data_IF_848711282565
#
_entry.id   IF_848711282565
#
_cell.length_a   1.000
_cell.length_b   1.000
_cell.length_c   1.000
_cell.angle_alpha   90.00
_cell.angle_beta   90.00
_cell.angle_gamma   90.00
#
_symmetry.space_group_name_H-M   'P 1'
#
loop_
_entity.id
_entity.type
_entity.pdbx_description
1 polymer ?
#
# COMPACT_ATOMS: atom_id res chain seq x y z
N UNK A 1 -10.31 16.97 -28.21
CA UNK A 1 -9.28 16.45 -27.04
C UNK A 1 -9.27 14.61 -27.59
N UNK A 2 -8.29 14.26 -27.10
CA UNK A 2 -8.18 12.73 -27.12
C UNK A 2 -9.38 11.93 -26.43
N UNK A 3 -10.25 10.86 -27.09
CA UNK A 3 -11.30 10.36 -26.16
C UNK A 3 -10.48 9.60 -24.64
N UNK A 4 -8.99 9.03 -25.10
CA UNK A 4 -8.69 8.29 -24.03
C UNK A 4 -8.30 9.27 -22.74
N UNK A 5 -7.74 10.42 -23.20
CA UNK A 5 -7.75 11.74 -22.24
C UNK A 5 -8.67 12.25 -21.67
N UNK A 6 -9.57 12.18 -22.28
CA UNK A 6 -11.25 12.63 -21.65
C UNK A 6 -11.87 11.45 -20.65
N UNK A 7 -11.28 9.76 -21.10
CA UNK A 7 -11.89 8.95 -20.23
C UNK A 7 -10.98 8.98 -19.18
N UNK A 8 -8.95 9.40 -19.12
CA UNK A 8 -8.53 9.47 -17.87
C UNK A 8 -9.00 10.93 -17.22
N UNK A 9 -9.38 11.50 -17.72
CA UNK A 9 -9.97 12.45 -16.92
C UNK A 9 -10.93 12.85 -15.79
N UNK A 10 -11.89 12.19 -16.79
CA UNK A 10 -13.16 11.64 -16.16
C UNK A 10 -12.94 10.49 -15.06
N UNK A 11 -12.37 9.82 -14.94
CA UNK A 11 -12.15 9.02 -14.17
C UNK A 11 -10.78 9.50 -13.06
N UNK A 12 -10.29 10.80 -13.28
CA UNK A 12 -9.50 11.27 -11.78
C UNK A 12 -10.29 12.15 -11.48
N UNK A 13 -11.42 12.54 -11.70
CA UNK A 13 -11.97 13.56 -11.23
C UNK A 13 -13.54 12.60 -10.21
N UNK A 14 -13.56 11.60 -11.01
CA UNK A 14 -14.82 10.33 -10.04
C UNK A 14 -15.81 11.04 -10.80
N UNK A 15 -16.04 11.56 -11.96
CA UNK A 15 -17.06 11.50 -13.04
C UNK A 15 -17.45 10.01 -13.44
N UNK A 16 -18.03 9.58 -12.72
CA UNK A 16 -18.72 8.15 -13.32
C UNK A 16 -20.02 8.16 -14.12
N UNK A 17 -20.71 9.29 -14.07
CA UNK A 17 -21.60 9.59 -15.32
C UNK A 17 -20.99 9.34 -16.51
N UNK A 18 -20.23 10.47 -17.04
CA UNK A 18 -18.88 10.39 -17.88
C UNK A 18 -18.07 8.92 -18.14
N UNK A 19 -17.52 8.46 -17.46
CA UNK A 19 -16.95 6.80 -17.51
C UNK A 19 -17.70 6.48 -18.30
N UNK A 20 -19.25 6.10 -17.47
CA UNK A 20 -20.31 5.35 -18.25
C UNK A 20 -20.19 5.23 -19.53
N UNK A 21 -20.48 6.47 -19.54
CA UNK A 21 -20.80 7.17 -21.21
C UNK A 21 -19.91 7.17 -22.22
N UNK A 22 -18.93 7.18 -21.86
CA UNK A 22 -17.93 7.14 -22.88
C UNK A 22 -17.34 5.35 -23.05
N UNK A 23 -17.60 4.63 -21.67
CA UNK A 23 -17.49 3.22 -22.28
C UNK A 23 -18.48 2.58 -22.76
N UNK A 24 -19.55 3.20 -22.75
CA UNK A 24 -20.65 2.84 -23.85
C UNK A 24 -20.39 2.95 -25.12
N UNK A 25 -19.91 4.06 -25.20
CA UNK A 25 -19.71 4.40 -26.98
C UNK A 25 -18.34 3.77 -27.42
N UNK A 26 -17.47 3.63 -26.15
CA UNK A 26 -16.03 3.17 -26.69
C UNK A 26 -15.39 1.94 -25.80
N UNK A 27 -15.73 0.74 -25.95
CA UNK A 27 -16.25 -0.33 -25.16
C UNK A 27 -14.07 -0.53 -24.26
N UNK A 28 -13.45 -0.29 -25.42
CA UNK A 28 -12.10 -0.67 -25.33
C UNK A 28 -11.26 -0.06 -24.45
N UNK A 29 -11.67 0.86 -24.06
CA UNK A 29 -11.64 2.09 -22.68
C UNK A 29 -11.43 1.25 -21.43
N UNK A 30 -11.94 0.51 -21.47
CA UNK A 30 -11.79 -0.93 -19.89
C UNK A 30 -10.30 -1.23 -20.11
N UNK A 31 -9.86 -1.07 -20.99
CA UNK A 31 -8.59 -1.62 -20.49
C UNK A 31 -7.76 -0.15 -21.45
N UNK A 32 -7.93 0.53 -21.82
CA UNK A 32 -7.07 1.82 -21.88
C UNK A 32 -6.27 1.90 -20.91
N UNK A 33 -5.02 2.60 -21.36
CA UNK A 33 -3.86 3.01 -20.64
C UNK A 33 -3.18 4.16 -20.99
N UNK A 34 -2.81 4.78 -19.60
CA UNK A 34 -2.37 6.24 -19.45
C UNK A 34 -1.09 6.38 -20.82
N UNK A 35 -0.63 7.57 -21.53
CA UNK A 35 0.60 7.31 -21.92
C UNK A 35 1.93 6.66 -21.16
N UNK A 36 1.61 7.25 -19.67
CA UNK A 36 2.87 6.60 -19.29
C UNK A 36 2.88 5.29 -18.67
N UNK A 37 1.19 4.24 -19.10
CA UNK A 37 1.33 2.93 -19.12
C UNK A 37 0.43 2.84 -17.75
N UNK A 38 -0.60 3.63 -17.13
CA UNK A 38 -1.19 3.06 -15.97
C UNK A 38 -2.59 2.55 -16.58
N UNK A 39 -3.27 1.34 -16.19
CA UNK A 39 -4.78 1.41 -16.55
C UNK A 39 -5.40 2.24 -16.30
N UNK A 40 -7.06 1.59 -16.58
CA UNK A 40 -7.90 2.68 -16.05
C UNK A 40 -8.21 2.20 -14.76
N UNK A 41 -7.87 0.95 -14.50
CA UNK A 41 -8.01 0.38 -13.17
C UNK A 41 -6.99 1.19 -12.18
N UNK A 42 -5.46 0.98 -12.62
CA UNK A 42 -5.03 1.77 -11.20
C UNK A 42 -5.34 2.78 -11.60
N UNK A 43 -5.49 3.83 -12.17
CA UNK A 43 -5.77 5.09 -12.06
C UNK A 43 -6.99 5.39 -11.16
N UNK A 44 -7.93 4.59 -11.30
CA UNK A 44 -9.28 4.80 -10.24
C UNK A 44 -9.02 4.29 -8.83
N UNK A 45 -8.01 3.18 -8.78
CA UNK A 45 -7.56 3.06 -7.48
C UNK A 45 -6.52 4.24 -6.98
N UNK A 46 -5.75 4.52 -7.23
CA UNK A 46 -4.82 5.28 -6.56
C UNK A 46 -5.93 7.03 -6.78
N UNK A 47 -6.59 7.40 -7.76
CA UNK A 47 -8.05 8.66 -7.53
C UNK A 47 -8.87 7.98 -6.21
N UNK A 48 -8.78 7.01 -5.54
CA UNK A 48 -9.70 6.77 -4.62
C UNK A 48 -11.46 6.52 -5.41
N UNK A 49 -11.36 6.35 -6.27
CA UNK A 49 -12.79 6.14 -7.07
C UNK A 49 -13.59 4.88 -7.05
N UNK A 50 -14.05 4.02 -6.14
CA UNK A 50 -14.20 2.77 -6.01
C UNK A 50 -15.26 2.26 -6.65
N UNK A 51 -15.88 3.22 -7.27
CA UNK A 51 -17.46 2.79 -7.90
C UNK A 51 -16.85 2.64 -9.22
N UNK A 52 -16.46 3.54 -9.77
CA UNK A 52 -15.47 3.34 -10.91
C UNK A 52 -14.61 2.17 -11.02
N UNK A 53 -14.33 1.62 -10.13
CA UNK A 53 -13.51 0.68 -10.45
C UNK A 53 -13.88 -0.68 -10.04
N UNK A 54 -14.69 -1.09 -9.50
CA UNK A 54 -16.23 -1.64 -9.32
C UNK A 54 -17.12 -1.84 -10.90
N UNK A 55 -17.34 -0.85 -11.96
CA UNK A 55 -17.55 -0.78 -12.71
C UNK A 55 -16.55 -1.16 -13.95
N UNK A 56 -15.46 -0.88 -13.98
CA UNK A 56 -14.21 -1.43 -14.63
C UNK A 56 -14.40 -2.97 -14.69
N UNK A 57 -14.35 -3.40 -13.37
CA UNK A 57 -13.67 -4.87 -13.17
C UNK A 57 -15.27 -5.75 -13.36
N UNK A 58 -16.36 -4.71 -13.52
CA UNK A 58 -17.77 -5.91 -13.58
C UNK A 58 -17.98 -5.76 -15.29
N UNK A 59 -17.27 -4.88 -16.42
CA UNK A 59 -16.86 -5.01 -17.73
C UNK A 59 -15.48 -5.41 -18.01
N UNK A 60 -14.88 -6.61 -16.96
CA UNK A 60 -14.15 -7.22 -17.53
C UNK A 60 -12.16 -6.24 -18.21
N UNK A 61 -12.36 -5.71 -17.13
CA UNK A 61 -10.86 -5.08 -17.23
C UNK A 61 -9.76 -6.27 -16.99
N UNK A 62 -8.50 -6.01 -17.97
CA UNK A 62 -7.32 -6.72 -17.56
C UNK A 62 -6.83 -6.35 -16.64
N UNK A 63 -6.60 -7.27 -15.61
CA UNK A 63 -5.76 -6.69 -14.18
C UNK A 63 -4.37 -7.53 -14.57
N UNK A 64 -3.11 -6.67 -14.05
CA UNK A 64 -1.83 -6.71 -14.10
C UNK A 64 -2.03 -7.11 -12.71
N UNK A 65 -0.56 -7.58 -12.12
CA UNK A 65 -0.47 -8.22 -10.88
C UNK A 65 -0.68 -6.57 -9.76
N UNK A 66 -0.06 -5.81 -10.15
CA UNK A 66 -0.43 -4.34 -9.32
C UNK A 66 -1.97 -3.97 -9.33
N UNK A 67 -2.60 -4.53 -9.96
CA UNK A 67 -4.37 -4.31 -9.87
C UNK A 67 -4.48 -5.27 -9.33
N UNK A 68 -4.75 -6.46 -9.80
CA UNK A 68 -5.21 -7.49 -8.98
C UNK A 68 -4.90 -7.56 -7.36
N UNK A 69 -3.63 -7.12 -6.81
CA UNK A 69 -2.86 -6.90 -5.89
C UNK A 69 -3.67 -5.63 -4.94
N UNK A 70 -3.81 -4.96 -5.74
CA UNK A 70 -4.22 -3.93 -5.22
C UNK A 70 -6.00 -4.09 -4.75
N UNK A 71 -6.64 -4.94 -5.69
CA UNK A 71 -7.83 -4.73 -5.26
C UNK A 71 -8.63 -6.23 -4.72
N UNK A 72 -7.56 -6.71 -4.48
CA UNK A 72 -7.27 -7.60 -3.67
C UNK A 72 -8.06 -9.33 -4.54
N UNK A 73 -7.98 -9.10 -5.61
CA UNK A 73 -8.11 -10.42 -7.03
C UNK A 73 -6.86 -11.60 -6.75
N UNK A 74 -7.35 -12.03 -5.52
CA UNK A 74 -6.29 -13.44 -5.17
C UNK A 74 -6.13 -14.42 -6.37
N UNK A 75 -7.05 -14.95 -7.12
CA UNK A 75 -6.86 -15.98 -8.04
C UNK A 75 -6.24 -15.47 -9.43
N UNK A 76 -6.41 -14.26 -9.94
CA UNK A 76 -5.82 -13.73 -10.30
C UNK A 76 -4.90 -13.17 -10.48
N UNK A 77 -3.92 -13.04 -9.01
CA UNK A 77 -2.56 -13.16 -8.95
C UNK A 77 -2.19 -14.10 -8.76
N UNK A 78 -2.68 -15.66 -8.20
CA UNK A 78 -2.56 -16.41 -8.68
C UNK A 78 -2.11 -17.05 -10.21
N UNK A 79 -3.32 -16.83 -10.98
CA UNK A 79 -2.95 -16.81 -12.42
C UNK A 79 -1.55 -16.44 -12.94
N UNK A 80 -1.48 -14.97 -12.83
CA UNK A 80 -0.40 -14.25 -13.29
C UNK A 80 1.06 -14.72 -12.92
N UNK A 81 0.79 -15.01 -10.92
CA UNK A 81 2.01 -16.10 -11.02
C UNK A 81 2.60 -17.27 -11.67
N UNK A 82 1.71 -17.90 -11.88
CA UNK A 82 1.66 -19.23 -12.52
C UNK A 82 1.83 -19.34 -14.26
N UNK A 83 1.91 -18.19 -14.79
CA UNK A 83 1.18 -18.49 -16.58
C UNK A 83 2.91 -17.28 -16.87
N UNK A 84 4.36 -17.22 -16.21
CA UNK A 84 5.27 -17.04 -16.82
C UNK A 84 6.71 -15.57 -16.36
N UNK A 85 6.58 -15.11 -17.18
CA UNK A 85 7.47 -13.99 -16.36
C UNK A 85 7.88 -12.78 -15.76
N UNK A 86 6.22 -12.89 -14.87
CA UNK A 86 5.15 -12.36 -13.87
C UNK A 86 6.81 -12.28 -13.05
N UNK A 87 7.46 -11.06 -13.02
CA UNK A 87 8.19 -10.70 -11.68
C UNK A 87 7.69 -10.76 -10.18
N UNK A 88 7.53 -11.06 -8.95
CA UNK A 88 6.55 -11.48 -8.12
C UNK A 88 7.00 -9.95 -7.18
N UNK A 89 8.12 -9.38 -7.95
CA UNK A 89 9.47 -8.14 -7.13
C UNK A 89 9.48 -6.95 -8.18
N UNK A 90 8.53 -7.32 -9.33
CA UNK A 90 8.36 -5.85 -10.16
C UNK A 90 7.46 -5.01 -9.55
N UNK A 91 7.90 -3.65 -10.51
CA UNK A 91 7.55 -2.37 -9.93
C UNK A 91 6.37 -1.60 -10.86
N UNK A 92 5.11 -0.93 -10.37
CA UNK A 92 4.57 -0.41 -11.27
C UNK A 92 5.17 1.20 -11.33
N UNK A 93 4.12 2.16 -11.99
CA UNK A 93 4.51 2.62 -12.90
C UNK A 93 4.94 4.28 -11.67
N UNK A 94 4.29 3.54 -10.38
CA UNK A 94 4.04 4.61 -9.24
C UNK A 94 5.26 3.97 -7.87
N UNK A 95 5.86 3.21 -8.40
CA UNK A 95 6.85 2.62 -8.01
C UNK A 95 7.17 1.69 -7.16
N UNK A 96 5.39 1.84 -6.64
CA UNK A 96 5.19 0.02 -5.61
C UNK A 96 5.21 -1.05 -6.27
N UNK A 97 5.79 -2.22 -5.28
CA UNK A 97 5.79 -3.96 -5.78
C UNK A 97 4.15 -4.12 -5.79
N UNK A 98 3.84 -5.23 -6.10
CA UNK A 98 2.51 -6.16 -6.15
C UNK A 98 2.20 -6.38 -4.21
N UNK A 99 3.50 -6.76 -3.57
CA UNK A 99 3.10 -6.72 -2.10
C UNK A 99 2.90 -5.59 -1.45
N UNK A 100 3.57 -4.14 -1.64
CA UNK A 100 3.34 -3.31 -1.11
C UNK A 100 1.78 -2.42 -1.30
N UNK A 101 2.08 -2.89 -2.74
CA UNK A 101 0.26 -2.38 -2.72
C UNK A 101 -0.83 -3.25 -1.90
N UNK A 102 -1.47 -4.78 -1.60
CA UNK A 102 -2.05 -5.77 -1.38
C UNK A 102 -1.81 -5.15 0.18
N UNK A 103 0.09 -4.83 0.93
CA UNK A 103 -0.21 -4.82 2.12
C UNK A 103 -1.04 -2.71 2.48
N UNK A 104 -0.82 -2.06 1.38
CA UNK A 104 -1.83 -0.83 1.44
C UNK A 104 -3.22 -0.82 1.66
N UNK A 105 -3.90 -1.40 0.71
CA UNK A 105 -4.82 -2.10 0.70
C UNK A 105 -5.65 -3.13 1.51
N UNK A 106 -4.80 -3.29 2.44
CA UNK A 106 -5.59 -4.28 3.22
C UNK A 106 -5.68 -5.59 2.33
N UNK A 107 -5.11 -6.19 1.60
CA UNK A 107 -5.32 -7.65 1.62
C UNK A 107 -5.03 -8.61 1.67
N UNK A 108 -4.95 -9.35 2.80
CA UNK A 108 -4.41 -9.97 3.95
C UNK A 108 -3.98 -11.99 2.69
N UNK A 109 -4.55 -12.04 2.23
CA UNK A 109 -4.86 -13.11 1.60
C UNK A 109 -3.87 -13.13 0.34
N UNK A 110 -3.82 -11.89 -0.44
CA UNK A 110 -2.85 -11.79 -1.53
C UNK A 110 -1.34 -11.48 -1.20
N UNK A 111 -1.32 -10.63 0.18
CA UNK A 111 0.20 -10.56 0.88
C UNK A 111 0.49 -11.87 1.11
N UNK A 112 0.13 -12.42 1.93
CA UNK A 112 0.21 -14.06 1.85
C UNK A 112 0.81 -15.10 0.81
N UNK A 113 -0.14 -15.01 -0.33
CA UNK A 113 0.29 -15.62 -1.49
C UNK A 113 1.91 -15.20 -1.95
N UNK A 114 1.63 -13.69 -2.37
CA UNK A 114 3.05 -12.77 -2.69
C UNK A 114 4.49 -13.03 -1.76
N UNK A 115 4.10 -13.74 -0.54
CA UNK A 115 5.14 -13.75 0.33
C UNK A 115 5.56 -15.23 0.01
N UNK A 116 4.32 -15.97 0.01
CA UNK A 116 4.90 -17.69 -0.40
C UNK A 116 5.58 -17.92 -1.94
N UNK A 117 5.17 -16.84 -2.68
CA UNK A 117 6.37 -16.62 -4.60
C UNK A 117 7.34 -16.20 -3.88
N UNK A 118 7.73 -15.93 -3.08
CA UNK A 118 9.21 -15.18 -2.97
C UNK A 118 9.09 -13.66 -3.11
N UNK A 119 7.95 -12.64 -2.89
CA UNK A 119 7.95 -11.45 -2.86
C UNK A 119 9.14 -11.07 -1.46
N UNK A 120 9.93 -9.79 -1.90
CA UNK A 120 10.86 -9.67 -1.24
C UNK A 120 10.19 -8.89 -0.01
N UNK A 121 9.98 -8.96 0.98
CA UNK A 121 9.02 -7.94 2.29
C UNK A 121 9.51 -7.21 2.58
N UNK A 122 11.23 -6.61 2.42
CA UNK A 122 11.96 -5.58 2.54
C UNK A 122 11.74 -4.78 1.45
N UNK A 123 11.27 -5.14 0.19
CA UNK A 123 11.76 -4.29 -1.07
C UNK A 123 11.03 -2.56 -1.05
N UNK A 124 11.40 -1.81 -1.07
CA UNK A 124 11.06 -0.55 -1.02
C UNK A 124 10.69 -0.09 -2.28
N UNK A 125 9.51 0.60 -2.62
CA UNK A 125 8.79 1.05 -3.35
C UNK A 125 10.45 2.10 -3.90
N UNK A 126 10.35 2.26 -5.45
CA UNK A 126 11.04 2.79 -6.22
C UNK A 126 10.52 4.38 -6.07
N UNK A 127 9.57 4.99 -5.40
CA UNK A 127 8.96 6.62 -5.16
C UNK A 127 9.84 7.34 -4.49
N UNK A 128 9.76 8.69 -3.93
CA UNK A 128 10.70 9.73 -3.39
C UNK A 128 10.49 8.93 -1.94
N UNK A 129 9.41 8.25 -1.39
CA UNK A 129 9.16 8.32 0.06
C UNK A 129 10.15 6.54 0.41
N UNK A 130 10.12 5.90 -0.45
CA UNK A 130 11.02 4.81 -0.39
C UNK A 130 10.15 3.84 0.52
N UNK A 131 8.56 3.87 0.27
CA UNK A 131 7.99 3.03 1.23
C UNK A 131 8.01 1.70 1.30
N UNK A 132 8.46 0.81 2.71
CA UNK A 132 8.20 -0.40 2.52
C UNK A 132 6.30 -1.26 2.91
N UNK A 133 6.67 -2.42 2.64
CA UNK A 133 5.21 -3.05 2.68
C UNK A 133 4.91 -2.96 4.08
N UNK A 134 5.92 -3.00 4.82
CA UNK A 134 5.50 -3.26 6.49
C UNK A 134 5.10 -1.60 6.99
N UNK A 135 5.48 -0.10 6.85
CA UNK A 135 5.23 1.26 6.70
C UNK A 135 3.97 0.88 6.18
N UNK A 136 3.12 0.65 4.56
CA UNK A 136 2.11 0.42 4.41
C UNK A 136 0.96 -0.05 5.21
N UNK A 137 1.36 -1.09 5.67
CA UNK A 137 0.47 -2.00 6.78
C UNK A 137 0.18 -1.31 8.16
N UNK A 138 1.24 -0.43 8.62
CA UNK A 138 0.78 0.41 9.78
C UNK A 138 -0.07 1.58 9.69
N UNK A 139 0.79 2.55 8.27
CA UNK A 139 -0.20 3.29 8.32
C UNK A 139 -1.65 3.62 7.84
N UNK A 140 -1.92 2.09 7.72
CA UNK A 140 -3.74 1.63 7.18
C UNK A 140 -3.86 0.73 8.07
N UNK A 141 -3.56 0.79 9.11
CA UNK A 141 -3.95 0.15 10.63
C UNK A 141 -4.47 -1.54 9.97
N UNK A 142 -3.52 -2.15 9.37
CA UNK A 142 -3.50 -3.76 8.82
C UNK A 142 -3.38 -4.09 10.02
N UNK A 143 -2.68 -4.70 11.17
CA UNK A 143 -2.57 -5.10 12.10
C UNK A 143 -2.00 -6.75 11.66
N UNK A 144 -3.16 -7.64 10.96
CA UNK A 144 -3.09 -8.89 10.51
C UNK A 144 -1.89 -9.10 9.04
N UNK A 145 -1.75 -8.21 8.71
CA UNK A 145 -0.75 -7.94 7.45
C UNK A 145 0.44 -7.58 7.90
N UNK A 146 0.77 -6.62 9.34
CA UNK A 146 2.05 -6.61 9.64
C UNK A 146 2.15 -8.02 10.45
N UNK A 147 1.34 -8.32 10.68
CA UNK A 147 1.57 -9.72 11.37
C UNK A 147 2.32 -10.65 10.17
N UNK A 148 1.98 -10.77 9.07
CA UNK A 148 2.63 -11.72 8.33
C UNK A 148 3.90 -11.06 7.51
N UNK A 149 3.65 -9.99 7.81
CA UNK A 149 4.89 -9.61 6.71
C UNK A 149 6.27 -9.84 7.88
N UNK A 150 6.09 -9.61 9.39
CA UNK A 150 6.94 -9.82 10.66
C UNK A 150 7.69 -10.96 10.49
N UNK A 151 6.46 -11.99 10.31
CA UNK A 151 6.45 -13.47 10.28
C UNK A 151 7.47 -14.15 9.19
N UNK A 152 7.33 -12.98 8.00
CA UNK A 152 8.26 -13.48 6.70
C UNK A 152 9.58 -12.39 7.00
N UNK A 153 10.04 -11.96 8.15
CA UNK A 153 11.30 -11.17 8.58
C UNK A 153 11.51 -9.95 7.28
N UNK A 154 10.12 -9.47 8.03
CA UNK A 154 10.19 -8.26 7.87
C UNK A 154 10.90 -7.17 8.65
N UNK A 155 11.99 -6.23 8.00
CA UNK A 155 12.67 -5.13 9.30
C UNK A 155 11.81 -4.25 10.24
N UNK A 156 11.63 -4.66 11.21
CA UNK A 156 11.01 -4.30 12.05
C UNK A 156 11.16 -2.06 12.38
N UNK A 157 12.54 -2.31 11.89
CA UNK A 157 13.32 -1.07 12.41
C UNK A 157 13.73 -0.23 10.91
N UNK A 158 12.83 -0.67 9.88
CA UNK A 158 12.77 -0.14 8.27
C UNK A 158 12.82 1.21 8.34
N UNK A 159 14.14 1.94 7.64
CA UNK A 159 14.04 3.80 7.67
C UNK A 159 13.40 3.60 5.70
N UNK A 160 11.99 4.54 5.98
CA UNK A 160 11.95 5.59 4.95
C UNK A 160 12.15 6.38 4.82
N UNK A 161 11.92 7.44 4.14
CA UNK A 161 12.51 8.88 4.34
C UNK A 161 12.37 9.70 5.75
N UNK A 162 13.40 10.52 5.54
CA UNK A 162 13.96 11.24 6.85
C UNK A 162 13.89 10.14 8.39
N UNK A 163 14.38 8.82 7.89
CA UNK A 163 14.85 7.95 8.68
C UNK A 163 13.69 7.62 9.66
N UNK A 164 12.46 7.56 9.06
CA UNK A 164 11.04 7.51 9.56
C UNK A 164 10.51 5.77 9.66
N UNK A 165 10.40 5.49 10.86
CA UNK A 165 10.38 4.08 11.04
C UNK A 165 8.68 3.58 11.36
N UNK A 166 8.30 2.32 11.35
CA UNK A 166 7.10 1.74 11.46
C UNK A 166 6.86 2.19 12.92
N UNK A 167 7.52 2.16 13.99
CA UNK A 167 7.61 2.55 15.66
C UNK A 167 6.90 4.37 15.23
N UNK A 168 7.48 5.35 14.59
CA UNK A 168 6.89 6.23 14.96
C UNK A 168 5.69 6.30 13.76
N UNK A 169 5.55 5.82 12.90
CA UNK A 169 4.15 5.73 12.27
C UNK A 169 3.06 5.82 13.15
N UNK A 170 3.55 4.32 13.80
CA UNK A 170 2.51 3.71 14.79
C UNK A 170 2.09 4.69 15.58
N UNK A 171 2.64 5.21 16.54
CA UNK A 171 3.14 6.53 17.37
C UNK A 171 2.30 7.83 17.03
N UNK A 172 2.41 8.29 15.68
CA UNK A 172 2.12 9.29 15.08
C UNK A 172 0.32 9.10 15.25
N UNK A 173 -0.08 7.83 14.94
CA UNK A 173 -1.55 7.31 14.35
C UNK A 173 -2.28 6.88 15.63
N UNK A 174 -1.77 7.09 16.63
CA UNK A 174 -2.07 6.45 18.23
C UNK A 174 -2.51 5.00 18.23
N UNK A 175 -1.39 4.11 17.55
CA UNK A 175 -1.69 2.68 17.41
C UNK A 175 -1.41 1.36 18.45
N UNK A 176 -1.65 1.25 19.20
CA UNK A 176 -1.69 1.11 20.55
C UNK A 176 -1.46 -0.72 20.49
N UNK A 177 -1.82 -1.28 19.94
CA UNK A 177 -1.97 -2.97 19.39
C UNK A 177 -0.96 -3.02 18.46
N UNK A 178 -0.49 -1.78 17.22
CA UNK A 178 0.30 -1.95 16.81
C UNK A 178 1.74 -1.57 16.89
N UNK A 179 1.94 -0.78 18.29
CA UNK A 179 2.79 -0.54 19.04
C UNK A 179 3.44 -2.01 19.49
N UNK A 180 2.56 -2.37 20.56
CA UNK A 180 2.53 -3.53 21.06
C UNK A 180 3.13 -4.45 20.14
N UNK A 181 2.72 -5.01 18.98
CA UNK A 181 3.33 -5.84 17.97
C UNK A 181 4.68 -5.66 17.06
N UNK A 182 5.01 -4.61 16.98
CA UNK A 182 6.73 -3.73 16.78
C UNK A 182 7.30 -4.26 18.05
N UNK A 183 7.24 -3.56 19.28
CA UNK A 183 7.64 -3.46 20.30
C UNK A 183 8.48 -5.25 20.91
N UNK A 184 7.22 -6.30 20.30
CA UNK A 184 7.42 -7.66 20.18
C UNK A 184 8.44 -7.98 19.73
N UNK A 185 8.52 -7.23 18.29
CA UNK A 185 9.41 -7.87 17.45
C UNK A 185 10.70 -7.08 17.18
N UNK A 186 11.26 -6.15 18.46
CA UNK A 186 12.23 -5.69 18.72
C UNK A 186 12.18 -4.38 17.99
N UNK A 187 11.56 -3.69 17.40
CA UNK A 187 11.42 -2.01 17.24
C UNK A 187 12.55 -1.92 18.27
N UNK A 188 13.19 -1.16 17.80
CA UNK A 188 13.73 0.34 18.67
C UNK A 188 12.94 1.53 19.24
N UNK A 189 13.03 1.21 20.66
CA UNK A 189 11.68 2.47 21.11
C UNK A 189 12.54 4.21 20.83
N UNK A 190 13.79 4.47 21.24
CA UNK A 190 14.39 5.48 20.96
C UNK A 190 15.04 5.74 19.95
N UNK A 191 14.73 5.02 18.60
CA UNK A 191 14.97 5.24 17.49
C UNK A 191 14.74 7.05 16.99
N UNK A 192 15.34 7.85 16.25
CA UNK A 192 15.33 8.86 16.01
C UNK A 192 14.87 9.39 14.28
N UNK A 193 14.10 9.96 13.76
CA UNK A 193 13.99 10.74 12.74
C UNK A 193 15.26 11.75 12.33
N UNK A 194 15.10 12.33 10.98
CA UNK A 194 16.42 13.24 11.20
C UNK A 194 15.66 14.08 11.62
N UNK A 195 14.63 14.99 12.29
CA UNK A 195 14.66 15.83 12.74
C UNK A 195 14.71 15.54 14.74
N UNK A 196 14.97 14.58 14.92
CA UNK A 196 15.60 14.03 16.01
C UNK A 196 14.18 13.83 17.34
N UNK A 197 13.09 13.56 16.17
CA UNK A 197 11.85 13.19 16.97
C UNK A 197 11.87 11.85 17.40
N UNK A 198 11.62 11.33 18.91
CA UNK A 198 11.36 9.60 18.56
C UNK A 198 9.87 9.67 18.86
N UNK A 199 9.59 8.11 18.85
CA UNK A 199 8.22 7.38 19.20
C UNK A 199 7.78 8.59 20.24
N UNK A 200 7.77 8.93 21.34
CA UNK A 200 7.45 8.99 22.01
C UNK A 200 7.21 10.40 22.24
N UNK A 201 8.11 10.96 21.41
CA UNK A 201 8.16 12.66 21.59
C UNK A 201 7.01 13.19 20.57
N UNK A 202 6.61 12.18 19.52
CA UNK A 202 5.74 12.66 18.14
C UNK A 202 4.23 12.01 18.76
N UNK A 203 3.94 11.07 19.63
CA UNK A 203 3.03 10.21 20.47
C UNK A 203 2.36 11.68 21.28
N UNK A 204 3.64 12.01 22.37
CA UNK A 204 2.80 13.42 23.23
C UNK A 204 2.65 14.45 22.33
N UNK A 205 3.04 14.75 21.57
CA UNK A 205 2.66 15.98 20.67
C UNK A 205 1.51 15.65 20.08
N UNK A 206 0.84 14.54 19.86
CA UNK A 206 -0.11 14.08 18.85
C UNK A 206 -1.24 13.64 20.01
N UNK A 207 -1.19 13.69 21.27
CA UNK A 207 -2.00 13.35 22.72
C UNK A 207 -1.99 11.90 22.48
N UNK A 208 -1.62 11.29 22.21
CA UNK A 208 -2.27 9.67 22.18
C UNK A 208 -1.48 9.03 23.48
N UNK A 209 -2.16 9.37 24.80
CA UNK A 209 -1.78 8.98 25.89
C UNK A 209 -1.82 7.61 26.57
N UNK A 210 -2.37 6.43 25.97
CA UNK A 210 -2.40 5.18 25.85
C UNK A 210 -1.00 4.66 24.84
N UNK A 211 -0.13 5.78 23.98
CA UNK A 211 0.84 5.14 23.56
C UNK A 211 2.00 5.38 24.29
N UNK A 212 1.77 6.97 24.84
CA UNK A 212 2.80 7.49 25.49
C UNK A 212 3.04 6.16 26.69
N UNK A 213 2.12 5.92 26.94
CA UNK A 213 2.35 5.11 28.53
C UNK A 213 2.90 3.59 28.02
N UNK A 214 2.59 3.33 26.92
CA UNK A 214 3.42 1.72 26.27
C UNK A 214 4.51 1.91 25.88
N UNK A 215 5.27 3.31 25.15
CA UNK A 215 6.39 3.58 24.81
C UNK A 215 7.03 3.95 26.13
N UNK A 216 6.37 4.79 27.62
CA UNK A 216 7.60 4.93 27.99
C UNK A 216 7.69 3.44 29.48
N UNK A 217 6.77 2.80 29.39
CA UNK A 217 6.76 1.14 30.11
C UNK A 217 7.86 0.55 29.45
N UNK A 218 8.17 0.64 27.71
CA UNK A 218 9.32 0.18 27.46
C UNK A 218 10.49 1.08 27.44
N UNK A 219 10.85 2.04 27.97
CA UNK A 219 11.97 2.57 28.16
C UNK A 219 12.00 3.58 26.89
N UNK A 220 10.75 4.01 26.38
CA UNK A 220 10.89 5.49 25.45
C UNK A 220 11.59 6.57 26.07
N UNK A 221 12.06 7.49 25.60
CA UNK A 221 12.45 8.95 25.83
C UNK A 221 12.45 10.01 24.91
N UNK A 222 12.38 11.12 25.37
CA UNK A 222 12.48 12.21 24.20
C UNK A 222 13.76 12.26 23.51
#
# INVERSE_FOLDING_TARGET
MDITQTFFKAIKTGDLTNVKALLITNPALVNASTRTGESAVLVAVYYNEPEIVKLLLALGAQLTIFEASAVGKLERVRELLASGPTQVNAFATDGFTPLGLAAFFGHLNVVELLLEKGADVNLASRNAQHVMPLHSAVAHQHLAIAKALLAHGADVNAIQADNFTPLHEAAQNGQADMLHLLLAHGADVNVRKADGETPLTIAQKQGHQEVVAILQQHGGTA
#
